data_IF_793626232374
#
_entry.id   IF_793626232374
#
_cell.length_a   1.000
_cell.length_b   1.000
_cell.length_c   1.000
_cell.angle_alpha   90.00
_cell.angle_beta   90.00
_cell.angle_gamma   90.00
#
_symmetry.space_group_name_H-M   'P 1'
#
loop_
_entity.id
_entity.type
_entity.pdbx_description
1 polymer ?
#
# COMPACT_ATOMS: atom_id res chain seq x y z
N UNK A 1 2.46 21.99 21.35
CA UNK A 1 1.92 20.76 21.41
C UNK A 1 2.23 19.52 21.33
N UNK A 2 2.61 19.00 22.62
CA UNK A 2 3.12 17.45 22.19
C UNK A 2 1.86 16.62 22.66
N UNK A 3 0.73 17.42 22.52
CA UNK A 3 -0.28 16.30 22.00
C UNK A 3 -1.29 15.78 21.01
N UNK A 4 -0.28 16.38 20.10
CA UNK A 4 -0.81 15.97 18.67
C UNK A 4 -0.09 14.78 18.50
N UNK A 5 0.77 13.86 18.74
CA UNK A 5 1.27 12.46 18.58
C UNK A 5 0.15 11.77 19.32
N UNK A 6 -0.52 12.14 20.22
CA UNK A 6 -0.97 11.26 21.24
C UNK A 6 -2.85 10.70 19.84
N UNK A 7 -3.09 11.35 18.79
CA UNK A 7 -3.89 11.65 18.04
C UNK A 7 -3.40 10.99 16.93
N UNK A 8 -2.18 10.61 16.44
CA UNK A 8 -1.96 10.56 14.94
C UNK A 8 -1.64 8.80 14.72
N UNK A 9 -1.99 8.74 13.80
CA UNK A 9 -1.96 6.72 13.61
C UNK A 9 -0.53 7.17 12.81
N UNK A 10 0.33 6.04 13.06
CA UNK A 10 1.40 5.51 12.89
C UNK A 10 0.98 4.35 11.43
N UNK A 11 1.08 4.20 10.31
CA UNK A 11 1.30 3.72 9.35
C UNK A 11 2.21 3.30 8.66
N UNK A 12 2.39 1.92 8.56
CA UNK A 12 3.58 1.35 7.70
C UNK A 12 3.34 -0.06 6.94
N UNK A 13 3.66 -0.20 5.70
CA UNK A 13 3.45 -0.96 4.96
C UNK A 13 4.53 -1.32 4.11
N UNK A 14 4.10 -2.54 3.08
CA UNK A 14 4.95 -3.19 1.82
C UNK A 14 4.33 -4.04 1.57
N UNK A 15 5.11 -4.06 -0.17
CA UNK A 15 4.41 -5.30 -0.99
C UNK A 15 5.45 -6.28 -1.46
N UNK A 16 5.59 -7.16 -1.83
CA UNK A 16 6.28 -7.97 -2.23
C UNK A 16 5.56 -8.77 -3.76
N UNK A 17 6.58 -9.27 -4.50
CA UNK A 17 6.19 -10.76 -5.22
C UNK A 17 6.77 -11.37 -5.90
N UNK A 18 6.69 -12.91 -6.11
CA UNK A 18 7.80 -13.58 -6.16
C UNK A 18 8.07 -13.61 -7.59
N UNK A 19 9.19 -13.23 -8.66
CA UNK A 19 9.04 -13.71 -9.98
C UNK A 19 8.62 -12.19 -10.66
N UNK A 20 7.68 -11.62 -9.76
CA UNK A 20 7.24 -10.41 -10.33
C UNK A 20 6.49 -10.48 -12.20
N UNK A 21 5.96 -10.49 -12.64
CA UNK A 21 4.65 -11.08 -11.83
C UNK A 21 4.65 -12.32 -10.66
N UNK A 22 3.93 -12.68 -9.91
CA UNK A 22 3.99 -14.24 -9.49
C UNK A 22 3.38 -14.07 -7.90
N UNK A 23 3.43 -15.14 -7.29
CA UNK A 23 2.89 -15.05 -6.03
C UNK A 23 3.48 -13.93 -5.00
N UNK A 24 2.31 -12.98 -4.67
CA UNK A 24 2.61 -12.19 -4.03
C UNK A 24 1.69 -11.75 -2.30
N UNK A 25 2.67 -10.94 -1.89
CA UNK A 25 1.25 -10.55 -0.32
C UNK A 25 1.66 -8.68 -0.28
N UNK A 26 1.11 -8.46 0.86
CA UNK A 26 1.35 -7.17 1.65
C UNK A 26 1.35 -7.51 3.36
N UNK A 27 1.70 -6.28 3.52
CA UNK A 27 2.15 -6.24 4.87
C UNK A 27 1.59 -5.07 5.04
N UNK A 28 1.35 -5.04 7.04
CA UNK A 28 0.72 -3.20 7.23
C UNK A 28 0.94 -3.29 8.78
N UNK A 29 1.55 -2.54 9.22
CA UNK A 29 1.43 -2.35 10.75
C UNK A 29 0.84 -0.97 11.21
N UNK A 30 -0.07 -0.54 11.98
CA UNK A 30 -0.95 0.27 12.38
C UNK A 30 -0.24 0.52 13.79
N UNK A 31 -0.13 1.79 14.26
CA UNK A 31 0.12 1.89 15.81
C UNK A 31 -0.32 3.27 16.07
N UNK A 32 -1.06 3.08 17.32
CA UNK A 32 -1.99 4.56 17.68
C UNK A 32 -1.65 4.49 19.38
N UNK A 33 -0.72 5.24 20.07
CA UNK A 33 -0.55 4.70 21.44
C UNK A 33 0.28 3.75 21.16
N UNK A 34 0.17 3.07 22.57
CA UNK A 34 0.49 1.88 22.44
C UNK A 34 -0.38 0.63 22.07
N UNK A 35 -1.49 0.91 21.44
CA UNK A 35 -1.77 -0.06 20.33
C UNK A 35 -0.97 -0.53 18.82
N UNK A 36 -0.83 -1.28 18.95
CA UNK A 36 -0.52 -2.31 17.77
C UNK A 36 -1.22 -3.21 16.50
N UNK A 37 -1.51 -2.86 16.02
CA UNK A 37 -2.24 -3.72 14.76
C UNK A 37 -1.41 -4.73 13.67
N UNK A 38 -1.79 -5.49 13.20
CA UNK A 38 -0.83 -5.96 12.12
C UNK A 38 -1.95 -6.88 11.29
N UNK A 39 -1.72 -6.45 9.64
CA UNK A 39 -2.29 -6.83 8.31
C UNK A 39 -1.50 -7.59 7.41
N UNK A 40 -1.50 -8.50 6.93
CA UNK A 40 -1.55 -9.88 5.23
C UNK A 40 -2.33 -10.48 4.84
N UNK A 41 -1.95 -10.07 3.80
CA UNK A 41 -2.82 -11.20 3.02
C UNK A 41 -1.92 -11.54 1.46
N UNK A 42 -1.88 -12.74 1.24
CA UNK A 42 -0.97 -13.20 -0.03
C UNK A 42 -1.70 -13.40 -1.18
N UNK A 43 -1.43 -13.79 -2.49
CA UNK A 43 -2.51 -13.36 -3.36
C UNK A 43 -1.46 -14.90 -4.31
N UNK A 44 -2.39 -15.26 -5.17
CA UNK A 44 -1.60 -16.62 -6.14
C UNK A 44 -0.91 -15.82 -7.14
N UNK A 45 -1.05 -14.41 -7.62
CA UNK A 45 -1.03 -14.17 -9.16
C UNK A 45 -0.61 -12.16 -8.78
N UNK A 46 -0.02 -11.59 -8.85
CA UNK A 46 -0.18 -10.38 -8.71
C UNK A 46 1.30 -10.18 -8.76
N UNK A 47 1.44 -8.03 -8.77
CA UNK A 47 3.06 -7.67 -9.42
C UNK A 47 3.14 -7.13 -8.03
N UNK A 48 4.51 -6.80 -7.47
CA UNK A 48 5.00 -5.92 -6.51
C UNK A 48 4.25 -4.74 -6.79
N UNK A 49 4.34 -3.71 -7.52
CA UNK A 49 3.80 -2.38 -7.44
C UNK A 49 1.93 -2.07 -6.97
N UNK A 50 1.70 -3.30 -7.13
CA UNK A 50 0.03 -3.64 -6.54
C UNK A 50 0.02 -4.02 -5.52
N UNK A 51 0.82 -4.81 -4.54
CA UNK A 51 1.32 -5.21 -3.65
C UNK A 51 1.47 -4.00 -2.61
N UNK A 52 2.52 -3.36 -2.83
CA UNK A 52 2.93 -1.95 -2.70
C UNK A 52 1.74 -1.25 -2.06
N UNK A 53 0.79 -1.16 -3.21
CA UNK A 53 -0.48 0.05 -3.04
C UNK A 53 -1.67 -0.32 -2.27
N UNK A 54 -1.71 -1.99 -2.06
CA UNK A 54 -3.00 -2.44 -1.41
C UNK A 54 -2.12 -2.65 -0.21
N UNK A 55 -1.13 -2.68 0.61
CA UNK A 55 -0.51 -2.82 1.65
C UNK A 55 -0.88 -1.04 2.26
N UNK A 56 -1.06 -0.35 1.60
CA UNK A 56 -1.01 1.06 1.92
C UNK A 56 -2.78 1.13 1.83
N UNK A 57 -3.21 1.03 1.25
CA UNK A 57 -4.86 0.84 0.96
C UNK A 57 -5.33 -0.06 2.19
N UNK A 58 -4.76 -1.15 2.49
CA UNK A 58 -5.67 -1.80 3.74
C UNK A 58 -5.51 -0.83 4.93
N UNK A 59 -3.95 -0.66 4.94
CA UNK A 59 -3.55 -0.05 6.57
C UNK A 59 -4.62 0.94 6.75
N UNK A 60 -4.94 2.13 5.88
CA UNK A 60 -6.01 3.13 5.80
C UNK A 60 -6.93 3.14 5.68
N UNK A 61 -7.21 1.58 4.84
CA UNK A 61 -9.14 1.29 4.99
C UNK A 61 -9.34 0.76 6.56
N UNK A 62 -8.18 0.12 7.34
CA UNK A 62 -8.92 -0.34 8.82
C UNK A 62 -9.09 0.65 9.35
N UNK A 63 -9.03 2.06 9.02
CA UNK A 63 -9.04 2.68 10.13
C UNK A 63 -10.69 3.36 10.23
N UNK A 64 -11.53 3.42 10.98
CA UNK A 64 -12.23 4.21 11.28
C UNK A 64 -12.54 5.62 11.79
N UNK A 65 -13.62 6.55 10.74
CA UNK A 65 -13.61 7.85 10.95
C UNK A 65 -12.51 8.55 10.33
N UNK A 66 -12.66 9.98 10.80
CA UNK A 66 -11.71 10.43 9.82
C UNK A 66 -10.02 10.77 11.26
N UNK A 67 -8.74 10.39 10.90
CA UNK A 67 -7.74 10.28 11.45
C UNK A 67 -6.92 11.11 10.72
N UNK A 68 -5.64 11.57 11.69
CA UNK A 68 -4.65 12.04 11.35
C UNK A 68 -3.30 10.81 11.13
N UNK A 69 -3.37 10.37 10.24
CA UNK A 69 -1.83 9.36 9.65
C UNK A 69 -0.60 10.09 9.29
N UNK A 70 0.08 9.26 9.83
CA UNK A 70 1.61 9.39 9.00
C UNK A 70 1.77 8.07 8.27
N UNK A 71 1.84 7.54 7.05
CA UNK A 71 2.30 6.20 6.17
C UNK A 71 3.39 6.30 5.89
N UNK A 72 4.22 5.42 6.47
CA UNK A 72 5.78 5.63 6.29
C UNK A 72 5.68 4.07 5.28
N UNK A 73 6.29 4.19 4.29
CA UNK A 73 6.88 3.19 2.99
C UNK A 73 7.88 3.26 2.58
N UNK A 74 8.54 2.13 1.75
CA UNK A 74 9.93 2.19 1.06
C UNK A 74 9.82 2.32 -0.46
N UNK A 75 8.51 2.35 -0.71
CA UNK A 75 8.20 2.04 -2.37
C UNK A 75 8.16 3.51 -3.13
N UNK A 76 9.15 3.86 -3.35
CA UNK A 76 8.98 5.36 -4.43
C UNK A 76 7.78 5.20 -5.05
N UNK A 77 7.39 4.37 -5.83
CA UNK A 77 6.43 4.15 -6.85
C UNK A 77 5.45 4.84 -5.72
N UNK A 78 4.68 4.30 -4.49
CA UNK A 78 3.49 4.51 -4.08
C UNK A 78 3.43 6.06 -3.49
N UNK A 79 4.96 6.94 -3.20
CA UNK A 79 5.29 7.80 -2.52
C UNK A 79 5.58 8.82 -3.50
N UNK A 80 6.03 8.36 -4.96
CA UNK A 80 6.45 9.09 -6.45
C UNK A 80 4.38 9.56 -6.92
N UNK A 81 3.32 8.39 -7.23
CA UNK A 81 2.60 8.70 -7.75
C UNK A 81 2.00 9.53 -6.84
N UNK A 82 1.62 9.86 -5.32
CA UNK A 82 0.94 10.81 -4.26
C UNK A 82 1.57 11.87 -4.29
N UNK A 83 3.19 12.22 -3.82
CA UNK A 83 3.54 13.54 -3.97
C UNK A 83 3.50 14.12 -5.39
N UNK A 84 4.11 13.84 -5.92
CA UNK A 84 4.29 14.17 -7.32
C UNK A 84 2.80 14.37 -7.80
N UNK A 85 1.94 13.91 -7.57
CA UNK A 85 0.33 14.29 -7.97
C UNK A 85 0.28 13.34 -9.36
N UNK A 86 0.95 12.30 -9.63
CA UNK A 86 0.77 11.75 -10.51
C UNK A 86 -0.74 11.09 -10.75
N UNK A 87 -1.35 10.26 -9.72
CA UNK A 87 -2.36 9.33 -9.41
C UNK A 87 -3.06 9.89 -10.25
N UNK A 88 -3.57 11.38 -9.22
CA UNK A 88 -4.47 12.71 -9.72
C UNK A 88 -4.66 13.15 -10.81
N UNK A 89 -3.05 13.10 -11.17
CA UNK A 89 -3.46 13.71 -13.09
C UNK A 89 -4.01 12.63 -13.82
N UNK A 90 -3.68 11.50 -13.49
CA UNK A 90 -3.94 10.03 -14.28
C UNK A 90 -5.47 9.61 -14.45
N UNK A 91 -5.87 10.33 -13.00
CA UNK A 91 -7.44 10.05 -12.48
C UNK A 91 -8.13 11.13 -13.23
N UNK A 92 -7.76 12.72 -13.54
CA UNK A 92 -8.37 13.69 -14.25
C UNK A 92 -8.43 13.33 -15.34
N UNK A 93 -7.25 12.68 -16.33
CA UNK A 93 -7.27 12.07 -17.64
C UNK A 93 -7.89 10.94 -17.83
N UNK A 94 -8.96 10.56 -16.98
CA UNK A 94 -9.57 9.29 -17.62
C UNK A 94 -8.45 7.69 -17.24
N UNK A 95 -7.31 7.75 -16.63
CA UNK A 95 -6.24 7.06 -16.07
C UNK A 95 -5.66 6.86 -17.58
N UNK A 96 -5.46 7.73 -18.19
CA UNK A 96 -4.50 7.68 -19.35
C UNK A 96 -3.25 8.29 -18.61
N UNK A 97 -2.00 7.85 -18.75
CA UNK A 97 -0.66 8.57 -19.02
C UNK A 97 -0.61 9.25 -19.53
N UNK A 98 -0.31 9.43 -20.91
CA UNK A 98 -0.44 9.64 -22.34
C UNK A 98 -1.35 9.37 -22.94
N UNK A 99 -1.39 10.38 -24.68
CA UNK A 99 -2.41 9.87 -25.56
C UNK A 99 -2.61 8.69 -25.92
N UNK A 100 -1.30 7.99 -25.45
CA UNK A 100 -1.24 6.35 -25.82
C UNK A 100 -1.58 5.09 -25.20
N UNK A 101 -1.31 5.30 -23.83
CA UNK A 101 -0.86 4.31 -22.92
C UNK A 101 -1.86 4.85 -21.57
N UNK A 102 -2.12 4.07 -21.40
CA UNK A 102 -2.87 3.94 -19.80
C UNK A 102 -1.96 4.12 -18.97
N UNK A 103 -2.18 4.66 -17.76
CA UNK A 103 -1.97 4.43 -16.46
C UNK A 103 -1.89 3.34 -15.98
N UNK A 104 -0.72 1.81 -15.30
CA UNK A 104 -0.86 1.21 -14.85
C UNK A 104 -1.57 1.31 -13.23
N UNK A 105 -2.24 0.02 -12.83
CA UNK A 105 -3.00 -0.19 -11.90
C UNK A 105 -4.08 0.70 -11.35
N UNK A 106 -5.15 1.54 -12.93
CA UNK A 106 -6.03 2.27 -12.21
C UNK A 106 -6.80 2.18 -10.90
N UNK A 107 -6.87 0.86 -10.76
CA UNK A 107 -7.80 0.35 -9.61
C UNK A 107 -7.59 0.66 -8.35
N UNK A 108 -6.34 -0.07 -7.93
CA UNK A 108 -5.82 0.48 -7.02
C UNK A 108 -5.33 1.98 -6.30
N UNK A 109 -4.97 2.70 -7.62
CA UNK A 109 -4.63 4.30 -7.39
C UNK A 109 -5.79 4.59 -7.22
N UNK A 110 -7.02 4.79 -8.23
CA UNK A 110 -8.28 5.09 -7.23
C UNK A 110 -8.91 4.35 -5.70
N UNK A 111 -8.30 3.34 -5.29
CA UNK A 111 -8.70 2.66 -3.98
C UNK A 111 -7.93 3.77 -3.06
N UNK A 112 -6.43 4.07 -3.38
CA UNK A 112 -5.57 5.01 -1.98
C UNK A 112 -6.00 6.21 -2.60
N UNK A 113 -6.47 6.89 -3.40
CA UNK A 113 -6.85 8.06 -3.21
C UNK A 113 -8.39 8.14 -2.33
N UNK A 114 -9.21 7.58 -2.58
CA UNK A 114 -10.47 7.24 -2.05
C UNK A 114 -9.85 7.62 -0.66
N UNK A 115 -9.15 5.97 0.35
CA UNK A 115 -9.64 6.15 0.74
C UNK A 115 -8.42 7.16 2.09
N UNK A 116 -7.35 7.40 1.11
CA UNK A 116 -6.79 9.19 1.38
C UNK A 116 -7.41 10.55 1.59
N UNK A 117 -8.63 10.29 1.04
CA UNK A 117 -9.55 11.01 0.77
C UNK A 117 -10.87 10.94 2.29
N UNK A 118 -10.66 10.27 3.13
CA UNK A 118 -11.18 9.80 4.30
C UNK A 118 -10.99 10.57 5.46
N UNK A 119 -8.94 10.28 5.08
CA UNK A 119 -8.16 10.87 6.71
C UNK A 119 -7.55 11.95 5.92
N UNK A 120 -6.59 12.45 7.29
CA UNK A 120 -5.45 13.71 6.92
C UNK A 120 -4.17 12.89 6.86
N UNK A 121 -4.03 12.30 5.92
CA UNK A 121 -2.62 11.34 5.39
C UNK A 121 -0.98 12.06 5.20
N UNK A 122 -0.10 11.87 5.63
CA UNK A 122 0.94 12.21 5.04
C UNK A 122 1.80 11.37 4.69
N UNK A 123 2.42 11.11 3.47
CA UNK A 123 3.30 10.04 3.65
C UNK A 123 4.67 10.38 3.84
N UNK A 124 5.54 9.27 4.07
CA UNK A 124 7.43 9.54 4.60
C UNK A 124 7.76 8.44 3.79
N UNK A 125 8.82 8.69 3.08
CA UNK A 125 9.48 7.50 2.48
C UNK A 125 10.57 7.41 3.41
N UNK A 126 10.89 5.97 3.26
CA UNK A 126 12.44 5.46 4.08
C UNK A 126 13.16 4.69 3.33
N UNK A 127 14.37 4.66 3.11
CA UNK A 127 14.85 3.47 2.65
C UNK A 127 14.99 2.31 2.75
N UNK A 128 14.25 1.17 2.40
CA UNK A 128 14.42 -0.19 2.96
C UNK A 128 15.38 -0.73 2.73
N UNK A 129 15.24 -1.38 4.23
CA UNK A 129 16.74 -2.57 4.82
C UNK A 129 17.56 -1.42 5.30
N UNK A 130 16.70 -0.54 6.12
CA UNK A 130 17.98 0.42 6.62
C UNK A 130 18.20 0.32 8.30
N UNK A 131 17.42 -1.03 8.49
CA UNK A 131 17.26 -1.36 10.65
C UNK A 131 16.06 -0.57 10.77
N UNK A 132 14.86 0.09 10.16
CA UNK A 132 13.64 0.31 10.48
C UNK A 132 12.93 -0.73 10.96
N UNK A 133 12.28 -0.94 12.07
CA UNK A 133 11.87 -1.92 12.94
C UNK A 133 10.35 -2.27 12.03
N UNK A 134 9.80 -1.16 12.00
CA UNK A 134 7.93 -1.14 11.64
C UNK A 134 8.40 -1.84 10.26
N UNK A 135 9.08 -1.28 9.18
CA UNK A 135 9.04 -1.53 7.97
C UNK A 135 9.85 -2.77 7.34
N UNK A 136 10.50 -3.19 8.29
CA UNK A 136 11.19 -4.67 8.59
C UNK A 136 10.21 -5.85 8.93
N UNK A 137 9.18 -5.45 9.54
CA UNK A 137 7.93 -6.31 9.81
C UNK A 137 6.75 -6.49 8.82
N UNK A 138 7.16 -5.27 7.97
CA UNK A 138 5.84 -5.38 6.96
C UNK A 138 6.54 -5.66 5.95
N UNK A 139 7.68 -5.99 5.97
CA UNK A 139 8.50 -6.92 4.85
C UNK A 139 8.41 -8.33 5.06
N UNK A 140 8.78 -8.38 6.65
CA UNK A 140 8.49 -10.01 6.86
C UNK A 140 7.00 -10.32 6.43
N UNK A 141 5.71 -9.72 7.21
CA UNK A 141 4.65 -9.45 6.82
C UNK A 141 4.49 -10.24 4.99
N UNK A 142 5.11 -9.43 4.60
CA UNK A 142 4.67 -9.23 3.05
C UNK A 142 5.08 -10.14 2.41
N UNK A 143 6.32 -10.91 2.75
CA UNK A 143 7.29 -11.76 2.20
C UNK A 143 6.57 -13.15 2.80
N UNK A 144 6.19 -13.64 4.14
CA UNK A 144 5.43 -14.31 4.61
C UNK A 144 4.07 -14.71 3.70
N UNK A 145 3.63 -14.11 3.65
CA UNK A 145 2.73 -14.11 2.82
C UNK A 145 2.23 -14.26 0.97
N UNK A 146 3.26 -14.07 0.52
CA UNK A 146 3.65 -14.55 -0.77
C UNK A 146 3.71 -15.80 -0.85
N UNK A 147 4.98 -15.75 0.16
CA UNK A 147 5.44 -17.54 0.29
C UNK A 147 4.19 -18.60 0.91
N UNK A 148 2.96 -18.10 1.33
CA UNK A 148 2.28 -18.91 1.65
C UNK A 148 1.59 -20.10 1.15
N UNK A 149 1.38 -21.03 1.56
CA UNK A 149 0.46 -22.20 0.54
C UNK A 149 -0.73 -21.54 -0.34
N UNK A 150 -1.08 -22.09 -1.50
CA UNK A 150 -1.85 -21.32 -2.39
C UNK A 150 -3.61 -21.51 -1.49
N UNK A 151 -3.97 -22.05 -0.75
CA UNK A 151 -4.78 -21.93 0.32
C UNK A 151 -5.07 -20.87 0.98
N UNK A 152 -3.79 -20.28 1.23
CA UNK A 152 -4.03 -19.68 2.21
C UNK A 152 -3.96 -17.59 1.22
N UNK A 153 -3.73 -18.49 -0.11
CA UNK A 153 -3.75 -17.08 -0.86
C UNK A 153 -5.17 -16.72 -1.95
N UNK A 154 -5.46 -15.42 -1.93
CA UNK A 154 -6.42 -14.83 -2.62
C UNK A 154 -6.23 -14.60 -3.96
N UNK A 155 -7.36 -14.44 -5.31
CA UNK A 155 -7.01 -14.07 -6.39
C UNK A 155 -6.71 -12.56 -6.40
N UNK A 156 -6.03 -11.91 -7.38
CA UNK A 156 -5.78 -10.28 -7.57
C UNK A 156 -6.99 -10.27 -8.87
N UNK A 157 -8.01 -10.27 -8.32
CA UNK A 157 -9.31 -10.19 -9.89
C UNK A 157 -9.22 -9.24 -10.79
N UNK A 158 -8.75 -7.98 -10.01
CA UNK A 158 -7.97 -7.10 -11.50
C UNK A 158 -7.26 -7.11 -12.48
N UNK A 159 -6.20 -7.64 -11.52
CA UNK A 159 -4.62 -8.51 -12.22
C UNK A 159 -5.09 -9.17 -13.31
N UNK A 160 -6.10 -10.31 -13.10
CA UNK A 160 -6.30 -11.40 -13.94
C UNK A 160 -7.05 -10.83 -15.18
N UNK A 161 -8.10 -9.73 -14.79
CA UNK A 161 -8.93 -9.27 -16.12
C UNK A 161 -7.72 -8.67 -16.94
N UNK A 162 -7.14 -7.38 -16.17
CA UNK A 162 -6.22 -7.19 -17.83
C UNK A 162 -4.98 -7.78 -18.13
N UNK A 163 -4.27 -8.39 -17.00
CA UNK A 163 -3.83 -10.09 -17.84
C UNK A 163 -3.55 -11.48 -18.13
N UNK A 164 -4.79 -11.17 -17.91
CA UNK A 164 -5.01 -13.00 -18.28
C UNK A 164 -6.08 -13.52 -19.22
#
# INVERSE_FOLDING_TARGET
>A
MANDNHNTVYAFSDGSAIGNPGPGGYGAVLKYGENVKEFSQGFKHTTNNRMELLGAISALGALKGRQRVVLTTDSQYVINGIEKGWAKKWQANSWMRNRKEKALNPDMWQRLLDVCARHDVSFEWIRGHTGHPENERCDELANGAARASSSEQIVDEEFMKLNG
#
